data_IF_020088431455
#
_entry.id   IF_020088431455
#
_cell.length_a   1.000
_cell.length_b   1.000
_cell.length_c   1.000
_cell.angle_alpha   90.00
_cell.angle_beta   90.00
_cell.angle_gamma   90.00
#
_symmetry.space_group_name_H-M   'P 1'
#
loop_
_entity.id
_entity.type
_entity.pdbx_description
1 polymer ?
#
# COMPACT_ATOMS: atom_id res chain seq x y z
N UNK A 1 -17.36 24.85 -2.42
CA UNK A 1 -17.52 26.17 -2.87
C UNK A 1 -17.91 27.06 -1.55
N UNK A 2 -18.83 26.49 -0.65
CA UNK A 2 -18.99 26.98 1.02
C UNK A 2 -17.81 27.33 1.79
N UNK A 3 -17.33 25.46 1.65
CA UNK A 3 -15.87 25.82 3.01
C UNK A 3 -14.94 26.71 2.19
N UNK A 4 -14.50 26.51 1.06
CA UNK A 4 -13.29 27.26 0.66
C UNK A 4 -13.54 28.67 0.91
N UNK A 5 -14.63 29.44 0.66
CA UNK A 5 -15.15 30.79 0.76
C UNK A 5 -15.44 31.09 2.65
N UNK A 6 -14.84 30.23 3.60
CA UNK A 6 -14.75 30.61 5.20
C UNK A 6 -13.52 30.55 5.04
N UNK A 7 -12.84 29.20 4.82
CA UNK A 7 -11.66 29.02 4.96
C UNK A 7 -10.82 30.90 4.55
N UNK A 8 -10.96 31.17 3.06
CA UNK A 8 -10.08 32.01 2.86
C UNK A 8 -10.31 33.40 3.24
N UNK A 9 -11.69 33.51 4.28
CA UNK A 9 -11.65 34.64 5.42
C UNK A 9 -11.59 34.38 6.61
N UNK A 10 -10.92 33.19 7.14
CA UNK A 10 -10.32 33.09 8.21
C UNK A 10 -9.22 33.57 8.46
N UNK A 11 -8.88 35.14 9.61
CA UNK A 11 -7.61 35.46 10.14
C UNK A 11 -6.55 34.64 10.24
N UNK A 12 -6.67 33.69 10.72
CA UNK A 12 -5.68 32.31 11.58
C UNK A 12 -6.34 31.26 11.38
N UNK A 13 -5.37 30.51 10.41
CA UNK A 13 -5.63 29.03 9.93
C UNK A 13 -4.88 27.90 11.42
N UNK A 14 -5.34 26.93 11.65
CA UNK A 14 -4.53 26.02 12.12
C UNK A 14 -4.73 24.87 11.48
N UNK A 15 -3.46 23.41 12.16
CA UNK A 15 -3.49 22.69 11.38
C UNK A 15 -4.44 22.12 10.97
N UNK A 16 -5.72 21.61 12.36
CA UNK A 16 -7.40 21.23 11.43
C UNK A 16 -7.65 21.61 10.32
N UNK A 17 -7.82 23.01 10.28
CA UNK A 17 -8.42 23.63 9.08
C UNK A 17 -7.98 23.61 7.82
N UNK A 18 -6.86 23.59 8.04
CA UNK A 18 -5.57 23.05 6.34
C UNK A 18 -5.72 21.66 6.27
N UNK A 19 -5.75 20.64 7.22
CA UNK A 19 -6.07 19.30 7.23
C UNK A 19 -7.18 19.18 6.71
N UNK A 20 -8.60 19.76 7.10
CA UNK A 20 -9.65 19.68 6.08
C UNK A 20 -9.75 20.02 4.95
N UNK A 21 -9.03 21.23 4.82
CA UNK A 21 -9.54 21.83 3.39
C UNK A 21 -8.86 20.60 2.08
N UNK A 22 -7.52 20.39 2.51
CA UNK A 22 -6.41 19.25 1.96
C UNK A 22 -7.17 18.28 1.26
N UNK A 23 -7.35 17.62 2.66
CA UNK A 23 -7.95 16.05 2.40
C UNK A 23 -9.22 16.04 1.65
N UNK A 24 -10.24 17.39 1.81
CA UNK A 24 -11.50 17.83 1.43
C UNK A 24 -11.65 17.51 -0.07
N UNK A 25 -10.26 18.14 -0.65
CA UNK A 25 -9.99 18.42 -2.39
C UNK A 25 -9.52 17.20 -2.65
N UNK A 26 -8.79 16.80 -2.19
CA UNK A 26 -7.87 14.95 -2.49
C UNK A 26 -9.52 14.40 -2.30
N UNK A 27 -10.56 13.88 -1.54
CA UNK A 27 -11.54 13.69 -1.53
C UNK A 27 -12.46 13.89 -3.02
N UNK A 28 -12.47 15.67 -3.51
CA UNK A 28 -13.17 15.98 -4.50
C UNK A 28 -12.77 15.75 -5.94
N UNK A 29 -11.70 14.99 -6.26
CA UNK A 29 -10.48 14.61 -7.18
C UNK A 29 -10.02 15.76 -7.79
N UNK A 30 -9.27 16.93 -6.41
CA UNK A 30 -8.81 17.85 -7.51
C UNK A 30 -7.38 17.76 -6.57
N UNK A 31 -6.73 16.65 -6.82
CA UNK A 31 -5.24 16.66 -6.51
C UNK A 31 -4.60 18.02 -6.68
N UNK A 32 -4.57 18.85 -7.44
CA UNK A 32 -3.48 20.14 -7.42
C UNK A 32 -3.89 21.19 -6.47
N UNK A 33 -5.05 21.47 -6.26
CA UNK A 33 -5.67 22.24 -4.92
C UNK A 33 -5.24 21.71 -3.67
N UNK A 34 -5.16 20.63 -3.54
CA UNK A 34 -4.73 19.66 -2.24
C UNK A 34 -2.81 20.13 -2.19
N UNK A 35 -2.62 19.76 -3.40
CA UNK A 35 -0.90 20.29 -2.97
C UNK A 35 -0.51 22.05 -3.10
N UNK A 36 -1.18 23.08 -3.62
CA UNK A 36 -1.11 24.16 -3.34
C UNK A 36 -1.41 24.59 -2.32
N UNK A 37 -2.67 24.35 -1.30
CA UNK A 37 -3.19 24.54 -0.22
C UNK A 37 -2.01 23.86 0.93
N UNK A 38 -1.13 22.64 0.76
CA UNK A 38 -0.18 21.78 1.15
C UNK A 38 1.05 23.10 0.92
N UNK A 39 1.15 23.48 0.27
CA UNK A 39 2.30 24.56 -0.20
C UNK A 39 2.19 25.91 0.28
N UNK A 40 0.76 26.75 0.68
CA UNK A 40 0.30 27.74 1.48
C UNK A 40 0.78 27.68 2.80
N UNK A 41 -0.08 26.23 3.24
CA UNK A 41 0.26 25.88 5.10
C UNK A 41 1.59 25.81 5.14
N UNK A 42 2.78 25.41 4.41
CA UNK A 42 4.01 25.63 4.29
C UNK A 42 4.90 27.13 4.75
N UNK A 43 4.08 27.90 3.81
CA UNK A 43 4.55 29.36 3.55
C UNK A 43 3.78 29.80 5.30
N UNK A 44 2.91 29.88 5.47
CA UNK A 44 2.16 29.79 6.96
C UNK A 44 3.01 29.54 8.19
N UNK A 45 3.99 28.61 7.95
CA UNK A 45 4.68 28.21 8.98
C UNK A 45 3.74 27.30 10.23
N UNK A 46 2.87 26.64 9.69
CA UNK A 46 1.90 25.90 10.24
C UNK A 46 2.50 24.31 9.74
N UNK A 47 2.85 23.70 11.36
CA UNK A 47 3.48 22.44 10.52
C UNK A 47 2.50 21.13 10.23
N UNK A 48 2.42 20.32 9.65
CA UNK A 48 1.74 19.58 9.02
C UNK A 48 1.63 18.29 9.91
N UNK A 49 0.61 18.27 10.17
CA UNK A 49 0.24 16.65 11.24
C UNK A 49 0.15 15.31 10.35
N UNK A 50 0.19 13.85 11.00
CA UNK A 50 0.27 12.51 10.33
C UNK A 50 -1.30 12.40 9.26
N UNK A 51 -2.14 13.41 9.38
CA UNK A 51 -3.17 13.28 8.09
C UNK A 51 -2.83 14.38 7.15
N UNK A 52 -2.51 15.08 7.19
CA UNK A 52 -1.67 16.01 5.84
C UNK A 52 -1.13 15.46 5.42
N UNK A 53 0.18 14.75 6.39
CA UNK A 53 0.50 14.13 4.90
C UNK A 53 0.26 12.51 4.18
N UNK A 54 -0.58 12.17 4.90
CA UNK A 54 -0.56 10.93 4.38
C UNK A 54 -1.75 10.94 2.97
N UNK A 55 -2.49 12.52 3.46
CA UNK A 55 -3.42 13.08 2.28
C UNK A 55 -2.58 13.36 0.83
N UNK A 56 -1.30 14.17 1.34
CA UNK A 56 -0.72 14.69 0.09
C UNK A 56 0.68 13.52 -0.55
N UNK A 57 0.78 12.70 0.71
CA UNK A 57 1.55 11.77 -0.25
C UNK A 57 0.67 10.90 -0.96
N UNK A 58 -1.06 9.99 -0.69
CA UNK A 58 -1.44 10.02 -1.77
C UNK A 58 -1.91 10.48 -2.59
N UNK A 59 -1.70 11.95 -3.06
CA UNK A 59 -2.07 12.76 -4.44
C UNK A 59 -0.25 11.96 -4.61
N UNK A 60 0.51 12.17 -4.45
CA UNK A 60 2.12 11.93 -5.01
C UNK A 60 1.84 10.70 -5.33
N UNK A 61 1.12 9.40 -4.82
CA UNK A 61 1.70 8.38 -5.35
C UNK A 61 0.90 7.98 -6.67
N UNK A 62 -0.84 8.86 -6.47
CA UNK A 62 -2.02 8.76 -7.52
C UNK A 62 -1.39 9.30 -9.05
N UNK A 63 -0.14 10.62 -8.58
CA UNK A 63 -0.15 11.55 -10.09
C UNK A 63 1.39 10.94 -10.10
N UNK A 64 1.71 9.97 -9.41
CA UNK A 64 3.15 9.67 -10.04
C UNK A 64 4.84 10.98 -9.71
N UNK A 65 3.58 11.96 -8.48
CA UNK A 65 5.01 12.86 -8.62
C UNK A 65 5.98 12.50 -7.68
N UNK A 66 6.97 11.99 -8.36
CA UNK A 66 8.16 11.34 -7.80
C UNK A 66 8.91 12.34 -6.73
N UNK A 67 9.31 13.55 -6.97
CA UNK A 67 10.26 14.23 -6.70
C UNK A 67 9.41 15.02 -5.72
N UNK A 68 8.12 15.46 -5.84
CA UNK A 68 7.63 15.60 -4.61
C UNK A 68 7.15 14.55 -3.38
N UNK A 69 7.06 13.90 -3.44
CA UNK A 69 6.94 12.35 -2.66
C UNK A 69 8.04 12.21 -1.99
N UNK A 70 9.17 12.54 -2.41
CA UNK A 70 10.90 12.45 -2.03
C UNK A 70 11.33 13.84 -0.85
N UNK A 71 10.02 15.01 -1.49
CA UNK A 71 10.34 16.50 -0.37
C UNK A 71 10.03 15.86 0.62
N UNK A 72 8.40 15.52 0.42
CA UNK A 72 7.43 15.14 1.82
C UNK A 72 7.92 13.52 2.50
N UNK A 73 8.86 12.57 2.13
CA UNK A 73 9.15 11.61 3.09
C UNK A 73 10.65 12.45 3.85
N UNK A 74 11.21 13.37 3.24
CA UNK A 74 12.46 14.26 3.94
C UNK A 74 11.97 15.03 5.31
N UNK A 75 10.87 15.16 5.12
CA UNK A 75 10.05 16.30 5.52
C UNK A 75 9.07 15.37 6.39
N UNK A 76 8.68 14.38 6.65
CA UNK A 76 8.59 13.24 7.28
C UNK A 76 9.37 12.99 8.32
N UNK A 77 10.69 12.65 7.78
CA UNK A 77 11.25 12.05 8.71
C UNK A 77 12.39 13.25 9.70
N UNK A 78 12.54 14.74 8.64
CA UNK A 78 12.63 15.91 10.16
C UNK A 78 12.07 16.27 11.00
N UNK A 79 10.54 16.00 10.51
CA UNK A 79 9.03 16.17 11.73
C UNK A 79 8.98 14.78 12.62
N UNK A 80 9.58 13.89 12.54
CA UNK A 80 9.72 12.58 12.98
C UNK A 80 8.39 11.64 12.88
N UNK A 81 7.85 12.28 11.83
CA UNK A 81 6.36 11.89 11.29
C UNK A 81 6.56 10.29 10.61
N UNK A 82 7.42 9.92 10.31
CA UNK A 82 7.79 8.51 10.01
C UNK A 82 7.99 7.34 10.97
N UNK A 83 7.56 7.63 12.17
CA UNK A 83 7.56 6.60 13.42
C UNK A 83 5.98 5.72 12.96
N UNK A 84 5.15 6.93 12.97
CA UNK A 84 3.86 6.82 12.85
C UNK A 84 3.61 5.85 11.66
N UNK A 85 2.42 4.84 11.63
CA UNK A 85 2.46 3.70 11.14
C UNK A 85 1.61 3.96 9.51
N UNK A 86 0.98 4.99 9.56
CA UNK A 86 0.00 5.81 8.78
C UNK A 86 0.61 6.24 7.77
N UNK A 87 1.66 7.54 8.33
CA UNK A 87 2.86 8.04 7.44
C UNK A 87 3.53 6.94 6.80
N UNK A 88 4.61 5.69 7.56
CA UNK A 88 5.40 5.10 6.85
C UNK A 88 4.83 3.77 5.84
N UNK A 89 3.43 3.67 6.06
CA UNK A 89 2.86 2.74 5.24
C UNK A 89 2.67 3.56 4.08
N UNK A 90 1.87 4.93 4.02
CA UNK A 90 1.68 5.80 2.62
C UNK A 90 2.72 5.97 1.96
N UNK A 91 4.58 6.07 2.55
CA UNK A 91 5.18 6.38 2.42
C UNK A 91 5.90 5.28 1.05
N UNK A 92 5.44 3.83 1.78
CA UNK A 92 6.24 2.60 1.37
C UNK A 92 5.08 2.17 0.40
N UNK A 93 3.61 2.50 0.16
CA UNK A 93 2.64 2.50 -0.93
C UNK A 93 2.72 3.10 -2.54
N UNK A 94 3.61 4.47 -1.49
CA UNK A 94 3.71 5.66 -2.59
C UNK A 94 5.33 5.44 -3.57
N UNK A 95 6.02 4.79 -2.93
CA UNK A 95 7.69 4.48 -3.64
C UNK A 95 7.31 2.91 -4.30
N UNK A 96 6.11 2.24 -3.55
CA UNK A 96 6.32 0.93 -4.77
C UNK A 96 5.52 1.53 -6.02
N UNK A 97 4.70 2.47 -6.25
CA UNK A 97 4.04 2.64 -7.67
C UNK A 97 4.88 3.49 -8.36
N UNK A 98 6.09 4.09 -7.75
CA UNK A 98 6.87 4.75 -8.95
C UNK A 98 7.75 4.03 -9.70
N UNK A 99 7.91 2.77 -10.36
CA UNK A 99 7.66 2.16 -11.25
C UNK A 99 9.62 2.82 -11.29
N UNK A 100 10.92 3.42 -10.35
CA UNK A 100 11.66 3.92 -10.97
C UNK A 100 12.44 2.77 -9.94
N UNK A 101 13.87 2.75 -10.39
CA UNK A 101 15.03 2.02 -10.25
C UNK A 101 14.98 1.91 -8.85
N UNK A 102 15.35 3.33 -8.21
CA UNK A 102 15.76 3.51 -6.76
C UNK A 102 14.38 3.31 -6.17
N UNK A 103 12.92 3.06 -6.13
CA UNK A 103 11.52 3.16 -5.16
C UNK A 103 11.56 2.24 -4.79
N UNK A 104 12.29 0.66 -5.12
CA UNK A 104 12.11 -0.44 -3.91
C UNK A 104 13.07 -0.03 -2.61
N UNK A 105 14.52 0.54 -3.08
CA UNK A 105 15.08 1.01 -1.91
C UNK A 105 14.99 1.78 -1.06
N UNK A 106 14.20 2.78 -1.67
CA UNK A 106 13.44 3.58 -0.98
C UNK A 106 11.73 3.00 0.22
N UNK A 107 11.40 2.38 -0.71
CA UNK A 107 10.17 1.35 0.67
C UNK A 107 10.98 0.86 1.25
N UNK A 108 11.84 0.07 1.23
CA UNK A 108 13.00 -1.38 2.54
C UNK A 108 13.26 -0.14 3.47
N UNK A 109 13.90 1.19 2.99
CA UNK A 109 14.23 2.28 4.26
C UNK A 109 13.34 3.06 4.97
N UNK A 110 11.93 3.30 4.30
CA UNK A 110 10.77 3.60 4.62
C UNK A 110 10.02 2.29 6.06
N UNK A 111 10.15 1.45 5.54
CA UNK A 111 9.48 -0.04 6.03
C UNK A 111 10.69 -0.11 7.54
N UNK A 112 11.78 0.32 7.21
CA UNK A 112 12.89 -0.52 7.95
C UNK A 112 12.86 1.00 9.32
N UNK A 113 12.24 2.11 8.81
CA UNK A 113 11.94 3.04 10.10
C UNK A 113 10.79 3.19 10.70
N UNK A 114 10.02 2.19 10.26
CA UNK A 114 8.49 1.95 11.01
C UNK A 114 8.63 0.94 11.88
N UNK A 115 8.28 1.61 13.27
CA UNK A 115 8.31 0.96 14.76
C UNK A 115 7.05 -0.51 14.85
N UNK A 116 6.56 -0.17 14.48
CA UNK A 116 5.01 -0.89 14.77
C UNK A 116 4.20 -0.96 13.19
N UNK A 117 4.79 -2.01 12.69
CA UNK A 117 4.28 -2.66 11.65
C UNK A 117 2.80 -3.43 11.76
N UNK A 118 2.11 -2.05 10.99
CA UNK A 118 0.69 -2.25 10.70
C UNK A 118 0.51 -3.86 9.32
N UNK A 119 -0.67 -4.21 9.55
CA UNK A 119 -1.22 -5.37 8.44
C UNK A 119 -0.72 -4.35 6.88
N UNK A 120 -1.15 -2.97 6.69
CA UNK A 120 -0.95 -2.54 5.67
C UNK A 120 0.43 -2.02 5.23
N UNK A 121 1.41 -1.93 6.49
CA UNK A 121 2.67 -1.70 5.72
C UNK A 121 3.09 -2.90 5.51
N UNK A 122 2.74 -4.04 5.96
CA UNK A 122 3.01 -5.28 5.70
C UNK A 122 2.89 -5.49 4.19
N UNK A 123 1.05 -5.42 3.67
CA UNK A 123 0.95 -5.32 2.12
C UNK A 123 2.00 -4.65 1.49
N UNK A 124 1.98 -3.58 2.25
CA UNK A 124 2.70 -2.12 0.93
C UNK A 124 4.27 -3.11 0.62
N UNK A 125 5.32 -3.70 1.83
CA UNK A 125 6.13 -4.07 1.30
C UNK A 125 6.26 -5.04 0.55
N UNK A 126 5.63 -5.98 0.38
CA UNK A 126 4.71 -7.46 -0.12
C UNK A 126 4.75 -6.75 -1.46
N UNK A 127 4.03 -6.28 -1.31
CA UNK A 127 3.66 -5.75 -2.78
C UNK A 127 4.47 -5.03 -3.46
N UNK A 128 5.29 -4.00 -3.28
CA UNK A 128 6.44 -2.98 -3.21
C UNK A 128 7.70 -4.55 -4.25
N UNK A 129 8.05 -5.34 -3.59
CA UNK A 129 8.93 -6.37 -3.74
C UNK A 129 8.19 -7.36 -4.61
N UNK A 130 7.26 -8.17 -5.01
CA UNK A 130 6.16 -8.58 -5.55
C UNK A 130 5.82 -7.88 -6.75
N UNK A 131 6.49 -6.75 -7.21
CA UNK A 131 5.57 -6.14 -8.67
C UNK A 131 7.59 -5.42 -9.08
N UNK A 132 8.46 -5.84 -8.34
CA UNK A 132 9.63 -5.82 -8.55
C UNK A 132 10.60 -6.98 -9.11
N UNK A 133 11.02 -6.88 -10.49
CA UNK A 133 11.75 -7.97 -11.21
C UNK A 133 12.85 -8.82 -10.07
N UNK A 134 12.52 -9.66 -9.96
CA UNK A 134 13.84 -10.40 -9.48
C UNK A 134 14.19 -10.25 -7.62
N UNK A 135 13.01 -9.58 -7.35
CA UNK A 135 12.98 -9.59 -5.93
C UNK A 135 11.81 -10.23 -5.55
N UNK A 136 11.24 -11.61 -6.09
CA UNK A 136 9.95 -11.81 -5.45
C UNK A 136 10.41 -12.88 -4.23
N UNK A 137 11.77 -13.85 -3.98
CA UNK A 137 12.47 -14.25 -2.91
C UNK A 137 11.82 -13.60 -1.30
N UNK A 138 12.50 -11.94 -1.74
CA UNK A 138 12.31 -11.14 -0.96
C UNK A 138 10.41 -10.83 0.02
N UNK A 139 9.81 -10.31 -0.90
CA UNK A 139 8.15 -10.56 -0.93
C UNK A 139 7.95 -11.83 -0.05
N UNK A 140 8.63 -13.09 -0.36
CA UNK A 140 7.97 -14.36 0.85
C UNK A 140 8.54 -14.14 1.97
N UNK A 141 10.23 -13.53 2.39
CA UNK A 141 10.90 -13.55 3.86
C UNK A 141 9.69 -12.46 4.51
N UNK A 142 9.24 -11.18 3.44
CA UNK A 142 8.78 -10.49 4.32
C UNK A 142 7.40 -10.95 4.80
N UNK A 143 6.94 -11.83 3.56
CA UNK A 143 5.55 -12.73 4.35
C UNK A 143 5.98 -13.19 5.84
N UNK A 144 7.25 -14.40 5.48
CA UNK A 144 7.19 -15.35 6.43
C UNK A 144 7.53 -14.27 8.16
N UNK A 145 8.32 -13.18 7.96
CA UNK A 145 8.64 -12.20 9.09
C UNK A 145 7.06 -11.62 9.27
N UNK A 146 6.39 -11.64 8.69
CA UNK A 146 5.15 -10.93 9.53
C UNK A 146 4.42 -12.24 9.79
N UNK A 147 4.40 -13.53 9.44
CA UNK A 147 3.99 -14.57 10.17
C UNK A 147 4.73 -15.30 11.45
N UNK A 148 5.50 -14.62 11.58
CA UNK A 148 6.56 -14.91 12.80
C UNK A 148 6.50 -13.74 13.60
N UNK A 149 5.72 -12.77 13.51
CA UNK A 149 5.07 -11.75 13.99
C UNK A 149 3.85 -12.07 14.50
N UNK A 150 3.42 -10.57 15.29
CA UNK A 150 2.19 -10.58 15.77
C UNK A 150 0.68 -10.02 14.93
N UNK A 151 0.88 -9.99 14.09
CA UNK A 151 0.29 -9.58 12.77
C UNK A 151 -0.09 -10.55 11.59
N UNK A 152 -1.38 -11.20 12.01
CA UNK A 152 -1.80 -11.96 10.99
C UNK A 152 -1.93 -11.80 9.68
N UNK A 153 -1.90 -12.42 8.61
CA UNK A 153 -2.17 -11.86 7.07
C UNK A 153 -3.54 -11.74 6.52
N UNK A 154 -3.48 -11.17 5.87
CA UNK A 154 -5.18 -10.98 5.31
C UNK A 154 -5.22 -11.67 3.83
N UNK A 155 -6.68 -11.45 3.66
CA UNK A 155 -7.02 -11.65 1.66
C UNK A 155 -5.99 -10.85 0.83
N UNK A 156 -5.75 -9.51 0.91
CA UNK A 156 -4.73 -8.94 -0.01
C UNK A 156 -3.16 -9.88 0.42
N UNK A 157 -2.82 -9.61 1.66
CA UNK A 157 -1.49 -9.87 2.00
C UNK A 157 -1.09 -11.09 0.66
N UNK A 158 -2.55 -12.58 1.35
CA UNK A 158 -2.31 -13.72 0.50
C UNK A 158 -2.36 -13.69 -1.07
N UNK A 159 -3.14 -13.24 -1.55
CA UNK A 159 -3.36 -13.02 -2.56
C UNK A 159 -2.13 -12.26 -3.75
N UNK A 160 -1.36 -11.40 -2.74
CA UNK A 160 0.33 -10.43 -3.25
C UNK A 160 0.73 -11.69 -3.22
N UNK A 161 1.12 -12.63 -1.97
CA UNK A 161 2.14 -13.88 -2.27
C UNK A 161 2.01 -14.82 -2.59
N UNK A 162 0.56 -15.29 -3.27
CA UNK A 162 0.27 -15.94 -4.35
C UNK A 162 0.79 -15.80 -5.79
N UNK A 163 0.70 -14.39 -6.10
CA UNK A 163 1.08 -13.80 -7.04
C UNK A 163 2.67 -14.08 -7.60
N UNK A 164 3.44 -14.20 -6.35
CA UNK A 164 5.11 -13.95 -6.28
C UNK A 164 5.43 -15.21 -6.39
N UNK A 165 4.72 -16.50 -5.79
CA UNK A 165 5.01 -17.58 -5.99
C UNK A 165 4.36 -18.19 -7.39
N UNK A 166 3.38 -17.66 -8.07
CA UNK A 166 3.33 -17.70 -9.33
C UNK A 166 4.64 -17.25 -9.99
N UNK A 167 5.40 -16.31 -9.95
CA UNK A 167 6.49 -15.55 -10.84
C UNK A 167 7.43 -16.65 -10.64
N UNK A 168 7.66 -17.29 -9.05
CA UNK A 168 8.77 -17.83 -8.98
C UNK A 168 8.81 -19.37 -9.51
N UNK A 169 7.43 -19.81 -9.92
CA UNK A 169 7.13 -21.22 -10.69
C UNK A 169 7.44 -22.34 -10.22
N UNK A 170 7.31 -22.19 -8.45
CA UNK A 170 7.27 -23.17 -7.57
C UNK A 170 5.82 -23.35 -6.85
N UNK A 171 5.23 -24.79 -7.19
CA UNK A 171 4.00 -24.86 -6.71
C UNK A 171 4.22 -25.24 -5.43
N UNK A 172 5.31 -25.83 -4.72
CA UNK A 172 5.37 -26.34 -3.76
C UNK A 172 4.87 -25.09 -2.50
N UNK A 173 6.11 -23.95 -2.57
CA UNK A 173 5.53 -22.60 -1.61
C UNK A 173 4.18 -22.33 -1.97
N UNK A 174 3.61 -22.14 -3.42
CA UNK A 174 2.28 -22.11 -3.64
C UNK A 174 1.37 -22.69 -3.09
N UNK A 175 1.61 -24.19 -3.46
CA UNK A 175 0.29 -24.85 -2.07
C UNK A 175 0.79 -24.65 -0.79
N UNK A 176 1.55 -24.23 -0.09
CA UNK A 176 1.62 -24.07 1.39
C UNK A 176 1.00 -22.97 1.88
N UNK A 177 1.38 -21.87 1.11
CA UNK A 177 0.43 -20.27 1.20
C UNK A 177 -0.99 -20.51 0.85
N UNK A 178 -1.58 -21.95 0.07
CA UNK A 178 -2.78 -21.97 0.08
C UNK A 178 -3.32 -22.90 1.45
N UNK A 179 -2.36 -23.59 1.52
CA UNK A 179 -3.54 -24.38 2.40
C UNK A 179 -2.99 -23.67 3.83
N UNK A 180 -2.15 -22.55 3.96
CA UNK A 180 -2.44 -21.29 5.16
C UNK A 180 -3.43 -20.77 4.82
N UNK A 181 -4.13 -20.07 3.27
CA UNK A 181 -5.34 -19.44 3.42
C UNK A 181 -6.82 -20.11 4.05
N UNK A 182 -6.52 -21.34 3.48
CA UNK A 182 -7.41 -22.33 4.20
C UNK A 182 -7.75 -22.25 5.71
N UNK A 183 -6.61 -22.47 6.38
CA UNK A 183 -6.76 -22.63 8.07
C UNK A 183 -7.14 -21.16 8.12
N UNK A 184 -6.61 -19.92 7.45
CA UNK A 184 -7.56 -18.53 7.84
C UNK A 184 -8.59 -18.43 7.66
N UNK A 185 -9.30 -19.25 6.40
CA UNK A 185 -10.64 -18.97 6.40
C UNK A 185 -10.82 -18.48 5.36
N UNK A 186 -9.84 -17.79 4.56
CA UNK A 186 -9.60 -16.77 3.45
C UNK A 186 -9.82 -17.57 1.61
N UNK A 187 -9.87 -19.21 2.32
CA UNK A 187 -9.46 -19.11 0.77
C UNK A 187 -10.46 -19.08 -0.19
N UNK A 188 -11.84 -18.87 0.31
CA UNK A 188 -12.95 -18.57 -0.39
C UNK A 188 -13.23 -17.03 -0.54
N UNK A 189 -12.38 -16.17 0.16
CA UNK A 189 -12.34 -14.69 -0.86
C UNK A 189 -11.83 -14.90 -2.24
N UNK A 190 -12.75 -14.14 -3.25
CA UNK A 190 -12.63 -13.99 -4.10
C UNK A 190 -11.20 -13.71 -4.96
N UNK A 191 -10.11 -12.47 -4.42
CA UNK A 191 -8.97 -12.37 -4.73
C UNK A 191 -8.35 -13.43 -4.00
N UNK A 192 -7.83 -14.10 -3.17
CA UNK A 192 -7.38 -15.56 -2.64
C UNK A 192 -7.63 -16.22 -3.95
N UNK A 193 -9.03 -16.55 -3.37
CA UNK A 193 -9.08 -17.88 -4.69
C UNK A 193 -8.84 -18.05 -6.56
N UNK A 194 -8.76 -16.83 -6.96
CA UNK A 194 -8.75 -16.18 -8.55
C UNK A 194 -6.87 -16.23 -8.08
N UNK A 195 -6.29 -15.78 -7.40
CA UNK A 195 -4.77 -15.92 -7.12
C UNK A 195 -3.80 -17.15 -6.65
N UNK A 196 -5.20 -18.35 -6.32
CA UNK A 196 -4.98 -19.58 -6.28
C UNK A 196 -5.10 -20.78 -7.74
N UNK A 197 -6.11 -19.56 -8.15
CA UNK A 197 -6.07 -20.47 -9.61
C UNK A 197 -5.29 -20.24 -10.57
N UNK A 198 -4.76 -18.91 -10.55
CA UNK A 198 -3.63 -18.91 -10.66
C UNK A 198 -2.39 -19.45 -10.68
N UNK A 199 -2.32 -19.11 -9.74
CA UNK A 199 -0.97 -20.10 -9.44
C UNK A 199 -0.75 -21.35 -10.06
N UNK A 200 -1.86 -22.35 -9.69
CA UNK A 200 -1.87 -23.83 -10.20
C UNK A 200 -2.17 -24.02 -11.52
N UNK A 201 -2.71 -22.74 -12.25
CA UNK A 201 -2.92 -23.18 -14.19
C UNK A 201 -1.70 -22.81 -14.21
N UNK A 202 -0.95 -21.68 -14.04
CA UNK A 202 0.26 -21.54 -14.56
C UNK A 202 1.65 -22.99 -14.10
N UNK A 203 1.80 -23.50 -12.62
CA UNK A 203 2.30 -24.24 -12.56
C UNK A 203 1.94 -25.79 -13.18
N UNK A 204 0.96 -26.00 -13.95
CA UNK A 204 0.36 -27.06 -14.53
C UNK A 204 -0.57 -27.89 -13.94
N UNK A 205 -0.76 -27.52 -12.59
CA UNK A 205 -1.47 -28.27 -11.45
C UNK A 205 -3.33 -28.35 -12.12
N UNK A 206 -3.34 -28.24 -12.90
CA UNK A 206 -4.79 -27.78 -13.21
C UNK A 206 -6.26 -28.77 -12.59
N UNK A 207 -6.12 -29.63 -12.02
CA UNK A 207 -7.03 -30.40 -10.85
C UNK A 207 -7.02 -29.63 -10.47
N UNK A 208 -6.05 -28.82 -9.42
CA UNK A 208 -6.19 -27.95 -8.31
C UNK A 208 -6.49 -26.74 -8.27
N UNK A 209 -6.23 -26.67 -9.41
CA UNK A 209 -6.71 -25.12 -10.02
C UNK A 209 -8.28 -25.25 -9.99
N UNK A 210 -8.72 -26.23 -10.20
CA UNK A 210 -10.08 -26.66 -10.76
C UNK A 210 -11.18 -27.04 -9.69
N UNK A 211 -10.23 -27.65 -8.67
CA UNK A 211 -10.90 -27.28 -6.84
C UNK A 211 -10.97 -26.03 -6.53
N UNK A 212 -9.84 -25.65 -6.58
CA UNK A 212 -9.77 -23.56 -6.11
C UNK A 212 -11.29 -23.34 -7.03
N UNK A 213 -11.53 -23.49 -8.21
CA UNK A 213 -12.30 -22.25 -8.63
C UNK A 213 -13.56 -23.05 -8.41
N UNK A 214 -13.95 -24.28 -7.72
CA UNK A 214 -15.53 -24.95 -7.79
C UNK A 214 -15.99 -24.03 -6.03
N UNK A 215 -14.42 -23.94 -5.19
CA UNK A 215 -14.88 -23.30 -4.41
C UNK A 215 -15.07 -21.77 -4.32
N UNK A 216 -15.16 -21.10 -4.86
CA UNK A 216 -15.51 -19.92 -5.55
C UNK A 216 -17.36 -19.66 -5.35
N UNK A 217 -17.18 -18.82 -4.09
CA UNK A 217 -18.85 -18.19 -4.14
C UNK A 217 -19.38 -17.68 -5.16
N UNK A 218 -18.79 -16.88 -6.00
CA UNK A 218 -18.97 -16.19 -7.40
C UNK A 218 -18.03 -16.93 -8.79
N UNK A 219 -19.04 -17.43 -9.56
CA UNK A 219 -18.34 -18.08 -10.53
C UNK A 219 -17.62 -16.58 -11.90
N UNK A 220 -17.47 -16.05 -11.28
CA UNK A 220 -16.93 -15.19 -12.51
C UNK A 220 -16.28 -15.31 -13.86
N UNK A 221 -16.45 -15.49 -15.03
CA UNK A 221 -16.58 -15.85 -16.24
C UNK A 221 -15.25 -14.89 -16.78
N UNK A 222 -14.23 -14.88 -16.73
CA UNK A 222 -12.79 -14.32 -17.40
C UNK A 222 -13.72 -14.59 -18.97
N UNK A 223 -13.80 -13.29 -19.28
CA UNK A 223 -13.58 -13.58 -21.07
C UNK A 223 -12.66 -13.28 -21.52
#
# INVERSE_FOLDING_TARGET
>A
DSAQKVFVKMPERNVVVWTLMITRFVQMGFPEKAIELFLEMEWSDCEPDRFTFTSVVSVCSKLELFSLGKQLHSKAVRCGLTTYSSVGCSLVDMYAKFGAYDSLACSRKVFGQITDHSVLSWIAIIAACAQSEGHEKEALEHYINMMEGPVQPNDFTLASVLKTCTALSDPLIGGQVHCHAVKLGLASDDFVGNSVISMYSQSGRMEQARKAFDLLSEKNLVF
#
